data_IF_255461975546
#
_entry.id   IF_255461975546
#
_cell.length_a   1.000
_cell.length_b   1.000
_cell.length_c   1.000
_cell.angle_alpha   90.00
_cell.angle_beta   90.00
_cell.angle_gamma   90.00
#
_symmetry.space_group_name_H-M   'P 1'
#
loop_
_entity.id
_entity.type
_entity.pdbx_description
1 polymer ?
#
# COMPACT_ATOMS: atom_id res chain seq x y z
N UNK A 1 29.77 59.33 -50.65
CA UNK A 1 29.14 59.63 -49.58
C UNK A 1 28.01 58.47 -49.13
N UNK A 2 28.12 57.96 -48.05
CA UNK A 2 28.01 57.06 -47.76
C UNK A 2 26.60 56.72 -46.78
N UNK A 3 25.36 56.55 -46.60
CA UNK A 3 24.41 56.10 -46.08
C UNK A 3 24.05 55.23 -45.34
N UNK A 4 24.20 55.56 -44.23
CA UNK A 4 24.14 54.63 -42.96
C UNK A 4 22.65 53.81 -42.58
N UNK A 5 22.03 53.32 -42.87
CA UNK A 5 20.48 52.80 -42.62
C UNK A 5 20.98 52.01 -41.25
N UNK A 6 20.09 52.27 -40.11
CA UNK A 6 20.50 52.00 -38.98
C UNK A 6 18.94 51.12 -38.86
N UNK A 7 19.19 49.77 -38.77
CA UNK A 7 17.40 49.02 -38.36
C UNK A 7 17.56 48.90 -36.84
N UNK A 8 16.38 49.14 -36.71
CA UNK A 8 16.12 48.85 -34.98
C UNK A 8 15.13 47.43 -34.92
N UNK A 9 15.95 46.28 -34.51
CA UNK A 9 15.37 45.24 -34.10
C UNK A 9 14.69 45.49 -32.68
N UNK A 10 13.35 45.68 -32.98
CA UNK A 10 12.81 45.35 -31.56
C UNK A 10 12.44 43.76 -31.28
N UNK A 11 13.40 43.38 -30.05
CA UNK A 11 13.59 42.23 -29.35
C UNK A 11 12.09 41.76 -28.79
N UNK A 12 11.43 40.95 -29.00
CA UNK A 12 10.16 40.55 -28.13
C UNK A 12 10.94 39.10 -27.56
N UNK A 13 11.21 39.39 -26.35
CA UNK A 13 11.65 38.26 -25.11
C UNK A 13 10.59 37.99 -24.71
N UNK A 14 10.16 36.62 -25.26
CA UNK A 14 9.82 35.05 -25.05
C UNK A 14 10.24 34.66 -23.63
N UNK A 15 9.75 34.87 -22.60
CA UNK A 15 10.23 34.11 -21.59
C UNK A 15 9.74 32.57 -21.64
N UNK A 16 10.56 32.08 -22.11
CA UNK A 16 10.03 30.16 -21.78
C UNK A 16 10.40 30.00 -19.97
N UNK A 17 9.19 29.82 -19.79
CA UNK A 17 8.85 29.19 -18.63
C UNK A 17 9.64 27.73 -18.20
N UNK A 18 10.71 27.72 -18.04
CA UNK A 18 11.49 26.11 -17.92
C UNK A 18 10.75 25.72 -16.75
N UNK A 19 10.26 24.43 -16.44
CA UNK A 19 9.53 23.65 -15.40
C UNK A 19 11.25 23.19 -14.97
N UNK A 20 11.15 23.34 -13.70
CA UNK A 20 12.12 22.83 -12.70
C UNK A 20 12.16 21.77 -13.10
N UNK A 21 13.10 21.00 -13.41
CA UNK A 21 13.50 18.99 -13.21
C UNK A 21 13.72 19.08 -11.61
N UNK A 22 13.27 17.92 -11.73
CA UNK A 22 13.12 16.95 -10.27
C UNK A 22 14.50 16.92 -10.01
N UNK A 23 14.62 18.12 -9.02
CA UNK A 23 16.22 17.84 -8.05
C UNK A 23 16.38 16.57 -7.21
N UNK A 24 17.46 16.04 -7.88
CA UNK A 24 18.04 14.77 -7.12
C UNK A 24 17.97 14.86 -5.46
N UNK A 25 17.66 13.89 -4.88
CA UNK A 25 17.52 12.90 -3.56
C UNK A 25 18.06 13.93 -2.25
N UNK A 26 17.57 14.87 -1.75
CA UNK A 26 18.08 15.52 -0.61
C UNK A 26 17.57 14.58 0.39
N UNK A 27 18.56 13.91 0.77
CA UNK A 27 18.38 12.48 2.17
C UNK A 27 17.63 13.50 3.21
N UNK A 28 16.63 13.58 3.17
CA UNK A 28 15.93 13.95 4.71
C UNK A 28 15.49 13.42 5.75
N UNK A 29 16.85 13.58 6.97
CA UNK A 29 16.90 13.61 7.84
C UNK A 29 15.55 13.67 8.55
N UNK A 30 14.63 12.44 8.67
CA UNK A 30 13.56 12.69 9.73
C UNK A 30 13.40 12.90 11.11
N UNK A 31 13.57 13.79 11.56
CA UNK A 31 13.39 14.10 13.39
C UNK A 31 12.22 13.47 13.93
N UNK A 32 12.46 12.39 14.49
CA UNK A 32 10.85 12.16 15.41
C UNK A 32 10.34 12.72 16.00
N UNK A 33 8.97 13.72 15.63
CA UNK A 33 8.28 13.90 16.32
C UNK A 33 7.15 12.76 17.68
N UNK A 34 7.79 12.50 18.28
CA UNK A 34 7.41 11.66 19.52
C UNK A 34 5.88 12.31 20.02
N UNK A 35 5.09 11.08 19.55
CA UNK A 35 3.32 10.97 19.95
C UNK A 35 3.17 9.38 20.75
N UNK A 36 3.42 9.49 22.02
CA UNK A 36 3.42 8.63 22.59
C UNK A 36 2.06 7.85 22.98
N UNK A 37 2.12 6.57 22.02
CA UNK A 37 0.86 5.58 22.38
C UNK A 37 1.80 4.62 23.13
N UNK A 38 1.27 4.61 24.42
CA UNK A 38 1.97 3.81 25.98
C UNK A 38 2.00 2.50 25.60
N UNK A 39 3.12 1.97 25.11
CA UNK A 39 3.34 0.70 25.32
C UNK A 39 3.24 0.63 26.76
N UNK A 40 2.72 -0.97 26.99
CA UNK A 40 2.67 -1.41 28.64
C UNK A 40 4.04 -1.34 29.04
N UNK A 41 4.55 -0.52 30.12
CA UNK A 41 5.82 -0.51 30.45
C UNK A 41 6.00 -1.46 31.11
N UNK A 42 6.23 -2.35 31.21
CA UNK A 42 7.48 -3.60 31.72
C UNK A 42 8.95 -2.86 31.84
N UNK A 43 8.79 -2.05 32.58
CA UNK A 43 10.57 -1.43 32.99
C UNK A 43 11.37 -2.02 33.53
N UNK A 44 11.54 -3.23 33.06
CA UNK A 44 12.73 -4.49 33.53
C UNK A 44 13.40 -4.82 31.94
N UNK A 45 14.46 -4.19 31.90
CA UNK A 45 14.76 -4.86 30.50
C UNK A 45 15.38 -6.66 31.04
N UNK A 46 14.94 -7.36 30.01
CA UNK A 46 15.43 -8.52 30.07
C UNK A 46 16.82 -9.21 29.51
N UNK A 47 16.95 -10.28 28.75
CA UNK A 47 17.93 -10.16 27.49
C UNK A 47 18.06 -9.43 26.61
N UNK A 48 19.60 -8.96 26.18
CA UNK A 48 19.64 -8.68 24.82
C UNK A 48 20.36 -9.30 24.18
N UNK A 49 20.15 -9.98 23.01
CA UNK A 49 20.55 -10.16 21.95
C UNK A 49 21.06 -9.55 20.70
N UNK A 50 23.02 -9.35 20.02
CA UNK A 50 23.05 -8.72 19.31
C UNK A 50 23.04 -9.58 18.24
N UNK A 51 22.46 -9.31 16.92
CA UNK A 51 22.40 -10.22 15.93
C UNK A 51 23.89 -9.65 15.22
N UNK A 52 24.39 -10.94 14.79
CA UNK A 52 25.86 -11.34 14.49
C UNK A 52 25.58 -11.28 13.21
N UNK A 53 26.16 -10.36 11.95
CA UNK A 53 26.10 -10.68 10.67
C UNK A 53 27.34 -11.99 10.09
N UNK A 54 26.77 -12.47 9.18
CA UNK A 54 27.52 -13.45 8.52
C UNK A 54 28.64 -12.79 8.12
N UNK A 55 29.92 -13.42 7.56
CA UNK A 55 30.64 -12.70 6.55
C UNK A 55 29.60 -12.06 5.29
N UNK A 56 30.79 -11.04 4.91
CA UNK A 56 29.84 -9.98 3.68
C UNK A 56 29.78 -11.18 2.59
N UNK A 57 28.28 -10.91 2.02
CA UNK A 57 28.17 -11.81 1.15
C UNK A 57 27.52 -12.90 1.48
N UNK A 58 27.87 -13.31 3.03
CA UNK A 58 27.59 -15.04 2.95
C UNK A 58 25.90 -14.15 3.79
N UNK A 59 25.12 -15.86 3.54
CA UNK A 59 23.78 -15.88 4.20
C UNK A 59 23.61 -15.93 5.90
N UNK A 60 23.39 -14.52 6.29
CA UNK A 60 22.57 -14.35 8.23
C UNK A 60 21.46 -14.86 8.56
N UNK A 61 20.75 -15.52 7.91
CA UNK A 61 19.57 -15.56 8.07
C UNK A 61 19.65 -17.19 9.47
N UNK A 62 20.62 -18.04 9.59
CA UNK A 62 20.65 -18.91 10.16
C UNK A 62 20.73 -17.90 11.79
N UNK A 63 21.80 -16.57 11.88
CA UNK A 63 22.23 -16.39 13.13
C UNK A 63 21.30 -15.30 13.42
N UNK A 64 20.28 -14.53 12.58
CA UNK A 64 18.89 -13.59 12.67
C UNK A 64 17.89 -14.93 13.48
N UNK A 65 17.51 -16.20 12.66
CA UNK A 65 16.99 -16.76 13.42
C UNK A 65 17.22 -17.00 14.78
N UNK A 66 18.45 -17.31 15.04
CA UNK A 66 19.14 -18.04 16.78
C UNK A 66 18.89 -17.15 17.57
N UNK A 67 19.46 -15.32 17.29
CA UNK A 67 19.00 -14.38 18.02
C UNK A 67 17.24 -14.14 18.87
N UNK A 68 16.46 -14.12 17.37
CA UNK A 68 15.07 -14.48 17.41
C UNK A 68 14.66 -15.38 18.59
N UNK A 69 15.23 -16.92 18.06
CA UNK A 69 15.33 -17.92 19.08
C UNK A 69 15.57 -17.69 20.54
N UNK A 70 16.51 -17.11 20.97
CA UNK A 70 17.06 -16.99 22.38
C UNK A 70 16.53 -15.85 23.12
N UNK A 71 15.88 -14.76 21.99
CA UNK A 71 15.40 -13.33 22.93
C UNK A 71 14.23 -12.92 22.46
N UNK A 72 13.15 -13.52 21.69
CA UNK A 72 11.70 -13.75 21.06
C UNK A 72 10.85 -13.65 21.91
N UNK A 73 11.47 -14.48 23.10
CA UNK A 73 10.43 -14.19 24.44
C UNK A 73 10.69 -13.91 25.51
N UNK A 74 10.52 -12.93 26.09
CA UNK A 74 10.97 -12.46 27.42
C UNK A 74 9.51 -13.21 28.64
N UNK A 75 10.68 -13.27 30.04
CA UNK A 75 9.70 -13.62 30.59
C UNK A 75 8.54 -13.13 31.49
N UNK A 76 7.83 -13.26 31.78
CA UNK A 76 6.72 -12.37 32.48
C UNK A 76 7.08 -10.90 33.39
N UNK A 77 6.57 -9.83 33.29
CA UNK A 77 7.38 -8.44 33.82
C UNK A 77 8.69 -8.49 33.27
N UNK A 78 9.22 -9.48 31.97
CA UNK A 78 10.62 -8.57 31.17
C UNK A 78 10.15 -8.02 30.14
N UNK A 79 11.49 -7.52 29.60
CA UNK A 79 11.18 -7.24 27.88
C UNK A 79 12.97 -7.15 27.52
N UNK A 80 12.23 -8.33 26.31
CA UNK A 80 13.91 -8.86 26.11
C UNK A 80 14.05 -7.78 24.83
N UNK A 81 15.42 -7.61 24.18
CA UNK A 81 15.78 -7.50 23.13
C UNK A 81 17.13 -7.78 21.98
N UNK A 82 16.59 -7.44 20.89
CA UNK A 82 17.07 -8.05 19.59
C UNK A 82 17.68 -7.05 18.94
N UNK A 83 18.88 -6.83 18.51
CA UNK A 83 19.57 -5.73 18.22
C UNK A 83 20.17 -5.93 17.11
N UNK A 84 19.91 -5.32 15.79
CA UNK A 84 20.89 -5.25 14.66
C UNK A 84 21.92 -3.98 14.39
N UNK A 85 23.22 -4.32 14.36
CA UNK A 85 24.08 -3.23 14.43
C UNK A 85 23.89 -2.25 13.08
N UNK A 86 24.50 -1.53 12.94
CA UNK A 86 24.84 -0.77 11.56
C UNK A 86 25.52 -1.30 10.59
N UNK A 87 25.53 -2.43 10.07
CA UNK A 87 25.79 -3.12 9.12
C UNK A 87 24.87 -3.71 7.85
N UNK A 88 25.27 -4.62 7.12
CA UNK A 88 24.21 -5.11 5.77
C UNK A 88 24.18 -6.73 6.13
N UNK A 89 23.10 -6.99 6.77
CA UNK A 89 22.53 -8.31 6.74
C UNK A 89 22.27 -8.97 5.38
N UNK A 90 22.76 -10.05 4.50
CA UNK A 90 22.67 -10.38 3.46
C UNK A 90 21.44 -11.87 4.09
N UNK A 91 20.15 -11.73 3.43
CA UNK A 91 19.20 -12.84 3.56
C UNK A 91 19.08 -13.55 2.06
N UNK A 92 19.66 -15.14 2.59
CA UNK A 92 19.14 -15.79 1.59
C UNK A 92 18.09 -16.85 1.58
N UNK A 93 17.93 -17.03 2.79
CA UNK A 93 16.70 -17.86 3.17
C UNK A 93 15.77 -17.30 3.63
N UNK A 94 14.95 -18.24 3.92
CA UNK A 94 13.16 -17.85 4.37
C UNK A 94 13.28 -17.25 5.76
N UNK A 95 12.70 -16.33 6.29
CA UNK A 95 12.99 -16.28 7.85
C UNK A 95 11.37 -16.28 8.41
N UNK A 96 11.35 -17.26 9.60
CA UNK A 96 10.12 -17.49 10.51
C UNK A 96 10.31 -17.29 12.31
N UNK A 97 9.58 -15.84 12.06
CA UNK A 97 10.13 -15.58 13.86
C UNK A 97 8.84 -15.44 14.48
N UNK A 98 8.11 -16.25 14.46
CA UNK A 98 6.20 -16.26 15.02
C UNK A 98 6.60 -16.44 16.90
N UNK A 99 5.40 -16.56 17.52
CA UNK A 99 5.33 -16.50 18.88
C UNK A 99 6.44 -15.73 19.89
N UNK A 100 6.49 -14.13 19.13
CA UNK A 100 7.13 -13.61 19.96
C UNK A 100 6.44 -12.99 21.24
N UNK A 101 7.28 -12.49 22.26
CA UNK A 101 6.61 -12.22 23.43
C UNK A 101 7.39 -10.98 23.94
N UNK A 102 6.67 -9.99 24.17
CA UNK A 102 7.60 -8.38 24.87
C UNK A 102 9.05 -8.56 24.33
N UNK A 103 8.90 -8.11 23.01
CA UNK A 103 10.60 -7.83 22.86
C UNK A 103 10.44 -6.68 21.86
N UNK A 104 11.66 -5.70 22.46
CA UNK A 104 12.01 -4.84 21.13
C UNK A 104 13.10 -5.56 20.05
N UNK A 105 13.30 -5.50 19.25
CA UNK A 105 13.88 -5.76 18.05
C UNK A 105 13.74 -3.58 17.43
N UNK A 106 15.68 -3.87 17.31
CA UNK A 106 16.06 -2.60 16.72
C UNK A 106 16.92 -2.88 15.72
N UNK A 107 16.44 -2.05 14.75
CA UNK A 107 17.32 -2.32 12.92
C UNK A 107 18.24 -1.14 12.90
N UNK A 108 19.56 -1.30 13.24
CA UNK A 108 20.21 0.26 12.90
C UNK A 108 20.60 -0.13 11.41
N UNK A 109 20.83 -0.81 11.22
CA UNK A 109 21.76 -1.41 9.43
C UNK A 109 20.48 -1.84 8.70
N UNK A 110 20.89 -2.30 7.70
CA UNK A 110 20.46 -3.43 6.37
C UNK A 110 19.96 -4.60 6.38
N UNK A 111 18.97 -5.20 6.11
CA UNK A 111 18.39 -6.23 6.25
C UNK A 111 18.47 -6.27 4.35
N UNK A 112 19.78 -7.15 3.68
CA UNK A 112 19.41 -6.82 2.11
C UNK A 112 19.02 -8.46 1.59
N UNK A 113 17.79 -8.47 1.34
CA UNK A 113 17.45 -9.81 0.18
C UNK A 113 18.38 -10.54 -0.98
N UNK A 114 19.09 -11.62 -0.95
CA UNK A 114 20.08 -12.10 -2.19
C UNK A 114 18.83 -12.39 -3.26
N UNK A 115 18.35 -12.28 -3.83
CA UNK A 115 17.56 -12.51 -5.39
C UNK A 115 18.71 -13.35 -6.11
N UNK A 116 20.03 -13.86 -5.93
CA UNK A 116 20.64 -14.41 -7.14
C UNK A 116 20.00 -15.98 -7.85
N UNK A 117 18.99 -16.23 -6.61
CA UNK A 117 18.63 -17.51 -6.36
C UNK A 117 16.68 -17.45 -6.51
N UNK A 118 15.85 -16.78 -7.19
CA UNK A 118 15.04 -16.68 -7.69
C UNK A 118 14.05 -17.96 -7.42
N UNK A 119 14.48 -19.17 -8.48
CA UNK A 119 13.75 -20.37 -7.87
C UNK A 119 13.93 -20.79 -6.46
N UNK A 120 14.99 -20.61 -5.65
CA UNK A 120 15.19 -20.75 -4.28
C UNK A 120 13.57 -20.24 -3.37
N UNK A 121 13.34 -18.99 -4.00
CA UNK A 121 12.38 -18.02 -3.36
C UNK A 121 11.08 -18.64 -3.84
N UNK A 122 10.94 -18.85 -4.81
CA UNK A 122 9.56 -19.86 -5.64
C UNK A 122 9.30 -20.86 -4.99
N UNK A 123 10.25 -21.91 -4.00
CA UNK A 123 10.38 -22.91 -4.22
C UNK A 123 9.87 -23.08 -2.84
N UNK A 124 10.36 -22.46 -1.55
CA UNK A 124 10.74 -21.99 -0.23
C UNK A 124 10.09 -20.90 0.34
N UNK A 125 9.47 -19.79 -0.14
CA UNK A 125 8.73 -19.13 0.34
C UNK A 125 7.23 -19.64 1.02
N UNK A 126 7.31 -19.12 2.92
CA UNK A 126 6.43 -19.59 3.25
C UNK A 126 5.18 -18.96 2.96
N UNK A 127 3.97 -19.73 2.86
CA UNK A 127 2.51 -19.46 2.89
C UNK A 127 2.09 -18.01 3.71
N UNK A 128 1.30 -16.91 2.95
CA UNK A 128 0.85 -15.82 3.78
C UNK A 128 -0.67 -16.26 4.68
N UNK A 129 -1.27 -17.38 3.80
CA UNK A 129 -2.51 -18.12 4.13
C UNK A 129 -3.94 -16.98 3.29
N UNK A 130 -3.48 -16.48 2.61
CA UNK A 130 -4.61 -15.54 1.24
C UNK A 130 -4.29 -15.81 0.56
N UNK A 131 -5.39 -16.19 -0.72
CA UNK A 131 -5.00 -15.89 -2.26
C UNK A 131 -3.73 -16.59 -3.01
N UNK A 132 -3.24 -17.76 -1.75
CA UNK A 132 -2.48 -18.89 -2.28
C UNK A 132 -0.83 -17.98 -2.32
N UNK A 133 -0.75 -16.90 -1.70
CA UNK A 133 0.67 -15.51 -1.88
C UNK A 133 1.73 -16.43 -0.53
N UNK A 134 2.99 -15.95 -1.46
CA UNK A 134 4.48 -16.21 -0.45
C UNK A 134 4.61 -15.19 0.04
N UNK A 135 5.72 -14.87 1.23
CA UNK A 135 6.53 -14.19 2.08
C UNK A 135 7.80 -14.92 2.05
N UNK A 136 8.27 -13.82 1.82
CA UNK A 136 10.08 -14.21 2.33
C UNK A 136 10.30 -14.17 4.11
N UNK A 137 9.43 -13.49 4.99
CA UNK A 137 9.81 -13.28 6.12
C UNK A 137 8.37 -13.71 7.19
N UNK A 138 8.31 -14.37 7.86
CA UNK A 138 7.10 -14.27 8.56
C UNK A 138 7.34 -14.24 10.11
N UNK A 139 6.88 -12.67 10.63
CA UNK A 139 6.91 -12.52 11.83
C UNK A 139 5.91 -12.23 12.70
N UNK A 140 5.58 -12.41 14.10
CA UNK A 140 4.51 -11.75 14.72
C UNK A 140 4.27 -12.39 16.31
N UNK A 141 3.53 -11.99 17.03
CA UNK A 141 3.13 -12.37 18.73
C UNK A 141 2.43 -10.87 19.52
N UNK A 142 2.66 -11.80 20.67
CA UNK A 142 2.45 -10.04 21.51
C UNK A 142 3.46 -9.31 21.99
N UNK A 143 3.20 -7.85 22.19
CA UNK A 143 3.46 -6.65 22.59
C UNK A 143 5.07 -6.37 22.06
N UNK A 144 5.13 -6.54 20.62
CA UNK A 144 6.67 -6.14 20.03
C UNK A 144 6.77 -4.60 19.76
N UNK A 145 7.60 -4.21 19.72
CA UNK A 145 8.68 -2.99 19.17
C UNK A 145 9.26 -3.03 18.19
N UNK A 146 8.89 -2.88 16.81
CA UNK A 146 9.95 -2.97 15.76
C UNK A 146 10.72 -1.71 15.38
N UNK A 147 11.83 -0.93 15.67
CA UNK A 147 11.84 0.11 15.07
C UNK A 147 13.47 -0.29 14.34
N UNK A 148 13.61 1.08 13.83
CA UNK A 148 14.31 1.39 12.38
C UNK A 148 14.63 3.00 12.87
N UNK A 149 14.42 3.45 13.93
CA UNK A 149 14.58 4.46 14.07
C UNK A 149 15.23 5.69 12.62
N UNK A 150 14.15 5.57 11.72
CA UNK A 150 14.75 6.16 10.55
C UNK A 150 15.65 5.99 9.13
N UNK A 151 16.47 4.77 10.04
CA UNK A 151 17.66 4.43 9.31
C UNK A 151 17.34 2.84 8.87
N UNK A 152 16.88 1.90 9.64
CA UNK A 152 16.50 0.36 9.70
C UNK A 152 15.68 0.43 8.23
N UNK A 153 16.65 -0.70 7.35
CA UNK A 153 16.46 -0.55 6.07
C UNK A 153 16.20 -2.01 5.86
N UNK A 154 15.16 -2.51 5.10
CA UNK A 154 14.79 -3.46 3.88
C UNK A 154 15.03 -3.39 2.85
N UNK A 155 16.03 -4.00 2.30
CA UNK A 155 15.89 -3.51 0.85
C UNK A 155 15.51 -5.28 0.23
N UNK A 156 15.06 -5.17 -0.46
CA UNK A 156 14.26 -6.58 -1.54
C UNK A 156 15.02 -6.81 -2.40
N UNK A 157 16.08 -5.62 -3.24
CA UNK A 157 16.64 -6.15 -4.59
C UNK A 157 15.94 -6.33 -5.40
N UNK A 158 14.31 -5.36 -5.63
CA UNK A 158 13.21 -5.81 -6.16
C UNK A 158 13.35 -5.77 -7.67
N UNK A 159 14.09 -5.48 -8.24
CA UNK A 159 14.75 -5.19 -10.07
C UNK A 159 14.88 -6.33 -10.68
N UNK A 160 15.45 -7.10 -9.58
CA UNK A 160 15.63 -8.95 -9.99
C UNK A 160 14.17 -9.25 -10.45
N UNK A 161 13.43 -8.86 -9.26
CA UNK A 161 11.98 -9.70 -9.50
C UNK A 161 10.96 -8.95 -10.96
N UNK A 162 11.41 -7.76 -10.93
CA UNK A 162 10.58 -6.91 -11.47
C UNK A 162 10.62 -6.95 -13.29
N UNK A 163 11.84 -7.02 -13.85
CA UNK A 163 12.34 -7.61 -15.06
C UNK A 163 11.96 -9.35 -14.73
N UNK A 164 12.01 -9.67 -13.88
CA UNK A 164 11.61 -11.57 -14.18
C UNK A 164 10.07 -11.62 -14.17
N UNK A 165 9.61 -11.15 -13.44
CA UNK A 165 8.24 -11.23 -13.73
C UNK A 165 7.63 -10.73 -15.16
N UNK A 166 8.01 -9.04 -15.60
CA UNK A 166 7.88 -8.52 -16.51
C UNK A 166 6.88 -8.19 -16.75
N UNK A 167 6.18 -7.62 -16.15
CA UNK A 167 4.62 -7.09 -15.38
C UNK A 167 3.78 -8.12 -15.38
N UNK A 168 3.90 -9.45 -15.46
CA UNK A 168 3.10 -10.49 -15.00
C UNK A 168 2.28 -9.62 -13.42
N UNK A 169 1.58 -9.72 -13.53
CA UNK A 169 0.35 -9.60 -12.09
C UNK A 169 0.68 -10.62 -11.58
N UNK A 170 0.75 -10.79 -10.33
CA UNK A 170 0.42 -11.99 -9.29
C UNK A 170 1.28 -13.64 -9.47
N UNK A 171 2.13 -13.07 -9.93
CA UNK A 171 3.73 -14.24 -10.36
C UNK A 171 2.88 -15.28 -9.05
N UNK A 172 2.93 -16.30 -9.31
CA UNK A 172 2.47 -17.54 -8.73
C UNK A 172 3.87 -17.67 -7.84
N UNK A 173 4.14 -17.54 -6.11
CA UNK A 173 5.16 -18.18 -5.39
C UNK A 173 5.64 -16.77 -5.35
N UNK A 174 6.06 -15.13 -5.87
CA UNK A 174 6.57 -14.71 -6.04
C UNK A 174 6.14 -13.87 -4.41
N UNK A 175 7.67 -13.63 -3.57
CA UNK A 175 7.67 -13.79 -1.87
C UNK A 175 6.77 -11.72 -1.81
N UNK A 176 6.16 -11.67 -0.96
CA UNK A 176 5.73 -10.66 -0.19
C UNK A 176 7.37 -10.36 0.89
N UNK A 177 8.06 -9.39 0.89
CA UNK A 177 8.76 -8.93 1.95
C UNK A 177 9.12 -9.14 3.12
N UNK A 178 7.49 -8.93 3.81
CA UNK A 178 7.45 -9.05 5.46
C UNK A 178 5.75 -9.34 5.62
N UNK A 179 5.32 -10.69 5.83
CA UNK A 179 4.29 -11.26 6.93
C UNK A 179 4.11 -10.66 8.11
N UNK A 180 3.40 -9.52 8.79
CA UNK A 180 3.41 -9.76 10.67
C UNK A 180 1.74 -10.53 10.44
N UNK A 181 2.08 -11.05 11.21
CA UNK A 181 0.87 -12.30 11.42
C UNK A 181 0.52 -12.97 12.84
N UNK A 182 -0.54 -13.14 13.01
CA UNK A 182 -0.99 -13.79 14.36
C UNK A 182 -0.31 -12.46 15.54
N UNK A 183 -0.35 -10.91 15.23
CA UNK A 183 0.29 -10.18 16.00
C UNK A 183 -0.52 -9.60 16.73
N UNK A 184 -0.65 -9.14 18.41
CA UNK A 184 -1.30 -7.99 19.01
C UNK A 184 -0.21 -7.46 20.14
N UNK A 185 -1.23 -6.11 19.95
CA UNK A 185 -0.21 -4.75 21.06
C UNK A 185 0.97 -4.80 20.24
N UNK A 186 1.09 -4.14 19.17
CA UNK A 186 2.34 -4.49 18.86
C UNK A 186 2.87 -2.62 17.73
N UNK A 187 3.86 -2.71 18.00
CA UNK A 187 4.28 -1.24 17.19
C UNK A 187 5.43 -1.47 16.54
N UNK A 188 5.63 -0.98 15.03
CA UNK A 188 6.51 -0.81 13.96
C UNK A 188 7.14 0.63 13.39
N UNK A 189 8.16 1.02 13.51
CA UNK A 189 8.17 2.38 13.94
C UNK A 189 9.11 2.67 12.95
N UNK A 190 9.80 4.03 11.90
CA UNK A 190 10.97 3.99 11.89
C UNK A 190 11.50 3.54 10.61
N UNK A 191 11.06 2.56 10.15
CA UNK A 191 11.25 2.10 8.88
C UNK A 191 11.16 1.90 7.76
N UNK A 192 12.45 1.89 6.85
CA UNK A 192 12.64 1.92 5.31
C UNK A 192 12.34 0.56 4.72
N UNK A 193 11.90 0.75 3.87
CA UNK A 193 11.50 -0.53 2.92
C UNK A 193 11.89 -0.20 1.17
N UNK A 194 13.12 -0.60 0.91
CA UNK A 194 13.16 -0.22 -0.52
C UNK A 194 13.34 -1.77 -1.27
N UNK A 195 12.63 -1.64 -2.90
CA UNK A 195 12.42 -2.28 -3.69
C UNK A 195 12.02 -3.78 -3.20
N UNK A 196 11.04 -3.81 -2.73
CA UNK A 196 10.51 -5.00 -2.09
C UNK A 196 10.13 -6.11 -3.50
N UNK A 197 10.33 -7.39 -3.00
CA UNK A 197 10.06 -8.19 -4.33
C UNK A 197 8.90 -8.38 -4.66
N UNK A 198 7.39 -8.51 -3.96
CA UNK A 198 6.14 -8.09 -4.16
C UNK A 198 5.58 -6.95 -3.26
N UNK A 199 4.64 -7.86 -2.60
CA UNK A 199 3.77 -6.57 -1.41
C UNK A 199 5.13 -6.03 -0.41
N UNK A 200 5.11 -5.07 -0.08
CA UNK A 200 5.77 -4.68 0.88
C UNK A 200 5.53 -5.65 2.07
N UNK A 201 4.37 -5.55 2.76
CA UNK A 201 4.30 -5.67 3.91
C UNK A 201 2.67 -6.33 3.79
N UNK A 202 2.54 -7.10 4.55
CA UNK A 202 0.99 -7.97 4.42
C UNK A 202 0.99 -7.80 6.49
N UNK A 203 -0.18 -7.85 6.66
CA UNK A 203 -0.65 -7.48 7.97
C UNK A 203 -2.24 -8.38 8.30
N UNK A 204 -1.55 -10.03 8.52
CA UNK A 204 -2.79 -10.75 8.58
C UNK A 204 -2.73 -11.68 10.11
N UNK A 205 -4.30 -11.44 10.12
CA UNK A 205 -4.93 -12.11 11.74
C UNK A 205 -4.34 -11.29 13.06
N UNK A 206 -4.38 -10.29 12.69
CA UNK A 206 -3.26 -9.19 13.85
C UNK A 206 -4.71 -8.23 14.48
N UNK A 207 -4.66 -7.95 15.36
CA UNK A 207 -4.92 -6.41 15.78
C UNK A 207 -4.14 -5.61 17.23
N UNK A 208 -4.85 -4.67 17.47
CA UNK A 208 -3.85 -3.37 17.67
C UNK A 208 -2.42 -3.54 17.26
N UNK A 209 -2.48 -2.84 16.52
CA UNK A 209 -1.47 -3.38 15.84
C UNK A 209 -1.04 -1.47 15.08
N UNK A 210 0.06 -0.77 15.83
CA UNK A 210 0.60 0.64 15.09
C UNK A 210 1.66 0.79 14.09
N UNK A 211 1.71 1.14 12.87
CA UNK A 211 2.87 1.22 11.82
C UNK A 211 2.70 2.33 11.45
N UNK A 212 3.76 2.84 11.97
CA UNK A 212 4.50 4.47 11.93
C UNK A 212 5.49 4.78 11.38
N UNK A 213 5.47 6.25 10.66
CA UNK A 213 6.96 6.98 10.39
C UNK A 213 7.46 5.79 9.32
N UNK A 214 6.94 5.09 8.50
CA UNK A 214 7.88 3.91 7.37
C UNK A 214 7.57 4.71 6.05
N UNK A 215 8.83 4.53 5.48
CA UNK A 215 8.68 4.75 4.10
C UNK A 215 8.90 3.97 3.31
N UNK A 216 8.67 3.74 2.13
CA UNK A 216 8.24 2.74 1.51
C UNK A 216 8.86 3.34 -0.14
N UNK A 217 9.99 2.66 -1.04
CA UNK A 217 10.10 3.14 -2.42
C UNK A 217 10.72 1.67 -2.82
N UNK A 218 9.36 1.20 -4.07
CA UNK A 218 9.30 0.22 -5.17
C UNK A 218 9.58 0.49 -6.39
N UNK A 219 10.11 1.95 -6.73
CA UNK A 219 10.49 2.35 -8.16
C UNK A 219 12.07 1.25 -8.85
N UNK A 220 11.60 0.71 -10.06
CA UNK A 220 12.40 0.37 -10.42
C UNK A 220 13.61 0.83 -10.95
N UNK A 221 14.63 0.74 -10.95
CA UNK A 221 16.28 1.43 -11.40
C UNK A 221 15.85 1.16 -13.15
N UNK A 222 15.60 0.20 -13.08
CA UNK A 222 15.48 -0.50 -14.81
C UNK A 222 14.46 0.04 -15.39
N UNK A 223 13.57 0.83 -15.13
CA UNK A 223 12.63 0.85 -16.18
C UNK A 223 11.48 -0.31 -16.24
N UNK A 224 11.40 -1.29 -15.71
CA UNK A 224 10.49 -2.37 -15.40
C UNK A 224 9.60 -2.24 -14.74
N UNK A 225 8.29 -2.56 -14.69
CA UNK A 225 6.67 -2.71 -14.25
C UNK A 225 7.20 -3.12 -13.06
N UNK A 226 6.85 -2.14 -11.91
CA UNK A 226 6.56 -2.45 -10.44
C UNK A 226 5.17 -3.02 -9.98
N UNK A 227 4.93 -4.06 -10.58
CA UNK A 227 3.33 -4.84 -10.40
C UNK A 227 3.65 -5.60 -9.06
N UNK A 228 2.07 -5.21 -8.22
CA UNK A 228 2.13 -5.48 -7.28
C UNK A 228 3.13 -5.79 -6.36
N UNK A 229 3.59 -4.31 -5.88
CA UNK A 229 4.33 -3.88 -4.97
C UNK A 229 3.76 -2.59 -4.04
N UNK A 230 2.66 -3.48 -3.49
CA UNK A 230 1.86 -2.96 -2.72
C UNK A 230 2.53 -2.48 -1.31
N UNK A 231 2.31 -1.32 -0.70
CA UNK A 231 2.94 -0.55 0.34
C UNK A 231 2.65 -1.57 1.54
N UNK A 232 1.00 -1.93 1.71
CA UNK A 232 0.98 -2.74 2.95
C UNK A 232 -0.76 -3.26 2.89
N UNK A 233 -1.26 -4.38 2.99
CA UNK A 233 -2.22 -4.99 3.06
C UNK A 233 -2.43 -5.68 4.45
N UNK A 234 -3.72 -5.42 4.27
CA UNK A 234 -4.88 -5.98 5.89
C UNK A 234 -5.82 -6.59 5.51
N UNK A 235 -5.02 -8.09 6.24
CA UNK A 235 -6.41 -9.47 6.18
C UNK A 235 -6.65 -10.05 7.77
N UNK A 236 -8.01 -10.02 7.57
CA UNK A 236 -8.26 -10.52 8.86
C UNK A 236 -7.98 -10.02 10.19
N UNK A 237 -7.55 -9.06 9.78
CA UNK A 237 -6.97 -7.89 10.91
C UNK A 237 -8.41 -6.65 11.45
N UNK A 238 -7.73 -6.37 12.79
CA UNK A 238 -8.82 -5.49 13.75
C UNK A 238 -7.60 -4.23 14.11
N UNK A 239 -8.58 -2.55 13.85
CA UNK A 239 -7.42 -2.10 15.00
C UNK A 239 -5.99 -1.98 14.65
N UNK A 240 -6.25 -1.62 13.36
CA UNK A 240 -4.73 -1.09 12.41
C UNK A 240 -5.17 -0.04 12.42
N UNK A 241 -3.56 0.77 12.74
CA UNK A 241 -3.23 1.94 12.51
C UNK A 241 -2.03 2.65 11.57
N UNK A 242 -2.38 3.26 10.78
CA UNK A 242 -0.86 3.57 9.84
C UNK A 242 -0.86 4.96 9.85
N UNK A 243 0.27 5.09 10.31
CA UNK A 243 0.20 7.01 10.09
C UNK A 243 1.84 7.17 10.02
N UNK A 244 1.99 9.03 8.85
CA UNK A 244 3.02 9.14 8.70
C UNK A 244 3.80 7.64 7.68
N UNK A 245 2.76 7.74 6.96
CA UNK A 245 3.38 6.55 5.74
C UNK A 245 4.09 7.48 4.49
N UNK A 246 4.98 7.34 3.55
CA UNK A 246 5.09 7.73 2.74
C UNK A 246 5.56 6.60 1.35
N UNK A 247 4.87 6.22 0.51
CA UNK A 247 5.03 5.10 -0.27
C UNK A 247 4.83 5.86 -2.09
N UNK A 248 5.88 5.49 -2.70
CA UNK A 248 6.15 5.57 -4.03
C UNK A 248 6.75 3.95 -4.63
N UNK A 249 5.39 3.43 -5.11
CA UNK A 249 5.24 2.13 -5.39
C UNK A 249 4.37 2.07 -6.85
N UNK A 250 4.02 0.88 -7.53
CA UNK A 250 3.49 0.53 -9.04
C UNK A 250 2.27 -0.17 -8.50
N UNK A 251 1.58 -0.22 -6.97
CA UNK A 251 0.19 -1.01 -7.40
C UNK A 251 -0.13 0.06 -5.81
N UNK A 252 -1.30 -0.90 -5.62
CA UNK A 252 -1.60 -0.32 -3.94
C UNK A 252 -1.15 0.20 -2.85
N UNK A 253 -1.29 1.27 -2.58
CA UNK A 253 -0.54 2.11 -1.57
C UNK A 253 -0.51 1.16 0.03
N UNK A 254 -1.45 1.69 0.48
CA UNK A 254 -2.21 0.93 1.46
C UNK A 254 -3.89 0.14 1.23
N UNK A 255 -3.64 -1.11 1.53
CA UNK A 255 -5.14 -1.71 0.78
C UNK A 255 -5.87 -2.70 1.94
N UNK A 256 -6.79 -2.41 2.61
CA UNK A 256 -7.77 -2.96 3.15
C UNK A 256 -8.35 -3.87 2.61
N UNK A 257 -7.98 -5.48 2.88
CA UNK A 257 -8.91 -6.66 1.92
C UNK A 257 -9.77 -7.33 3.30
N UNK A 258 -9.91 -8.27 2.79
CA UNK A 258 -11.00 -9.67 3.67
C UNK A 258 -10.80 -9.58 5.13
N UNK A 259 -11.89 -9.13 5.99
CA UNK A 259 -12.40 -9.20 7.31
C UNK A 259 -11.25 -8.35 7.74
N UNK A 260 -10.97 -7.09 7.06
CA UNK A 260 -10.00 -5.79 7.79
C UNK A 260 -11.51 -4.98 8.51
N UNK A 261 -11.13 -4.70 10.14
CA UNK A 261 -12.04 -3.88 10.93
C UNK A 261 -11.76 -2.82 11.53
N UNK A 262 -11.42 -1.85 11.36
CA UNK A 262 -11.37 -0.54 12.49
C UNK A 262 -9.53 -0.22 12.13
N UNK A 263 -9.81 0.01 10.43
CA UNK A 263 -8.41 0.50 10.12
C UNK A 263 -8.33 2.39 9.77
N UNK A 264 -7.62 2.47 10.84
CA UNK A 264 -7.03 4.01 10.60
C UNK A 264 -5.87 4.67 9.75
N UNK A 265 -6.12 5.23 8.84
CA UNK A 265 -4.84 5.42 7.67
C UNK A 265 -4.86 7.21 7.70
N UNK A 266 -3.82 7.78 7.92
CA UNK A 266 -3.47 8.98 8.55
C UNK A 266 -2.47 10.03 8.05
N UNK A 267 -2.07 10.96 7.73
CA UNK A 267 -0.97 12.24 8.01
C UNK A 267 -0.06 11.32 6.73
N UNK A 268 -0.70 10.73 5.42
CA UNK A 268 0.73 10.04 5.19
C UNK A 268 0.50 10.48 3.25
N UNK A 269 1.48 10.21 2.78
CA UNK A 269 2.07 10.82 1.35
C UNK A 269 1.74 9.47 0.42
N UNK A 270 1.15 9.65 -0.86
CA UNK A 270 1.55 8.18 -1.98
C UNK A 270 1.64 8.93 -2.86
N UNK A 271 2.93 8.15 -3.41
CA UNK A 271 3.69 8.63 -4.97
C UNK A 271 2.75 7.59 -6.02
N UNK A 272 2.88 7.50 -7.26
CA UNK A 272 1.66 6.82 -8.25
C UNK A 272 1.58 5.93 -7.71
N UNK A 273 1.61 4.80 -8.26
CA UNK A 273 0.46 3.66 -8.04
C UNK A 273 -0.69 3.36 -8.03
N UNK A 274 -1.73 3.02 -7.28
CA UNK A 274 -3.17 3.09 -7.53
C UNK A 274 -3.39 3.72 -6.35
N UNK A 275 -3.02 4.51 -5.32
CA UNK A 275 -3.47 4.95 -3.85
C UNK A 275 -3.71 4.01 -2.95
N UNK A 276 -4.94 4.52 -2.37
CA UNK A 276 -5.58 4.06 -0.84
C UNK A 276 -6.93 2.91 -1.62
N UNK A 277 -6.61 1.64 -1.54
CA UNK A 277 -7.28 0.73 -2.21
C UNK A 277 -8.20 -0.44 -1.12
N UNK A 278 -9.79 0.22 -0.84
CA UNK A 278 -10.12 -0.95 -0.09
C UNK A 278 -10.39 -2.44 -1.30
N UNK A 279 -9.96 -3.37 -1.05
CA UNK A 279 -9.75 -4.51 -1.59
C UNK A 279 -8.73 -4.72 -2.51
N UNK A 280 -8.62 -5.70 -3.75
CA UNK A 280 -9.96 -6.54 -3.99
C UNK A 280 -10.52 -7.57 -2.88
N UNK A 281 -11.93 -7.25 -2.96
CA UNK A 281 -12.56 -8.31 -2.41
C UNK A 281 -13.74 -8.99 -2.86
N UNK A 282 -14.14 -10.27 -1.76
CA UNK A 282 -15.29 -10.86 -2.67
C UNK A 282 -14.53 -11.96 -3.80
N UNK A 283 -13.35 -12.19 -4.06
CA UNK A 283 -12.66 -12.82 -4.66
C UNK A 283 -13.13 -14.57 -4.63
N UNK A 284 -13.44 -14.70 -3.62
CA UNK A 284 -13.75 -16.50 -3.30
C UNK A 284 -14.93 -16.77 -3.20
N UNK A 285 -15.44 -17.72 -4.10
CA UNK A 285 -16.80 -17.88 -4.63
C UNK A 285 -17.69 -18.56 -3.04
N UNK A 286 -18.77 -17.85 -3.04
CA UNK A 286 -19.72 -18.48 -1.69
C UNK A 286 -18.99 -17.55 -0.48
N UNK A 287 -17.45 -17.27 -0.37
CA UNK A 287 -16.89 -17.18 0.94
C UNK A 287 -17.54 -15.31 1.51
N UNK A 288 -18.36 -15.38 2.66
CA UNK A 288 -18.72 -14.22 3.32
C UNK A 288 -17.30 -13.41 3.62
N UNK A 289 -17.17 -12.60 3.21
CA UNK A 289 -15.72 -10.94 3.47
C UNK A 289 -16.65 -9.98 3.62
N UNK A 290 -15.93 -9.16 4.50
CA UNK A 290 -16.55 -7.81 5.36
C UNK A 290 -14.84 -6.77 4.86
N UNK A 291 -14.88 -5.40 5.18
CA UNK A 291 -14.05 -4.18 5.07
C UNK A 291 -15.19 -3.19 5.99
N UNK A 292 -15.25 -2.89 7.30
CA UNK A 292 -15.36 -2.14 7.85
C UNK A 292 -15.16 -1.49 8.87
N UNK A 293 -15.68 -0.19 8.76
CA UNK A 293 -15.24 1.16 9.65
C UNK A 293 -13.93 1.25 9.50
N UNK A 294 -13.55 2.04 8.23
CA UNK A 294 -12.26 2.17 7.60
C UNK A 294 -12.14 3.83 7.60
N UNK A 295 -11.34 4.50 8.13
CA UNK A 295 -11.42 6.07 7.84
C UNK A 295 -10.01 6.48 7.52
N UNK A 296 -9.61 7.12 6.37
CA UNK A 296 -8.89 7.70 5.77
C UNK A 296 -8.66 9.30 5.89
N UNK A 297 -7.75 9.63 6.70
CA UNK A 297 -7.78 11.16 6.87
C UNK A 297 -6.03 11.82 6.30
N UNK A 298 -6.12 13.25 6.27
CA UNK A 298 -5.30 13.76 5.72
C UNK A 298 -4.25 13.31 4.70
N UNK A 299 -4.60 12.95 4.03
CA UNK A 299 -3.83 12.62 2.95
C UNK A 299 -3.42 13.52 1.46
N UNK A 300 -2.36 13.00 1.29
CA UNK A 300 -1.45 13.50 0.55
C UNK A 300 -1.34 12.82 -1.02
N UNK A 301 -1.71 12.62 -2.23
CA UNK A 301 -1.64 12.07 -3.50
C UNK A 301 -1.21 12.76 -4.85
N UNK A 302 0.18 12.23 -5.02
CA UNK A 302 1.21 12.38 -6.22
C UNK A 302 0.70 11.74 -7.39
N UNK A 303 0.52 11.86 -8.80
CA UNK A 303 0.10 11.16 -9.85
C UNK A 303 -0.27 9.67 -9.63
N UNK A 304 -0.88 9.56 -8.25
CA UNK A 304 -1.75 8.14 -8.36
C UNK A 304 -3.06 7.98 -9.27
N UNK A 305 -3.69 6.43 -9.32
CA UNK A 305 -4.68 6.35 -10.33
C UNK A 305 -5.96 7.05 -9.62
N UNK A 306 -5.98 6.72 -8.27
CA UNK A 306 -7.16 7.86 -7.30
C UNK A 306 -6.61 8.17 -6.57
N UNK A 307 -7.71 8.58 -5.88
CA UNK A 307 -7.04 9.27 -4.44
C UNK A 307 -7.51 8.10 -3.05
N UNK A 308 -8.83 7.63 -3.57
CA UNK A 308 -9.77 6.97 -2.68
C UNK A 308 -10.14 5.67 -4.10
N UNK A 309 -10.24 4.32 -3.78
CA UNK A 309 -10.53 3.43 -4.43
C UNK A 309 -11.21 1.88 -3.42
N UNK A 310 -12.15 1.41 -4.00
CA UNK A 310 -13.23 0.67 -3.57
C UNK A 310 -13.38 -0.71 -4.51
N UNK A 311 -12.53 -1.69 -4.66
CA UNK A 311 -12.73 -2.88 -5.51
C UNK A 311 -13.40 -3.94 -5.43
N UNK A 312 -14.18 -4.62 -5.73
CA UNK A 312 -14.71 -5.85 -5.28
C UNK A 312 -14.76 -6.71 -6.47
N UNK A 313 -14.83 -7.97 -6.70
CA UNK A 313 -15.03 -8.77 -7.67
C UNK A 313 -16.25 -9.38 -8.09
N UNK A 314 -16.49 -9.50 -9.13
CA UNK A 314 -18.16 -9.61 -10.14
C UNK A 314 -18.57 -11.34 -9.02
N UNK A 315 -19.69 -11.35 -9.28
CA UNK A 315 -20.46 -12.61 -9.02
C UNK A 315 -20.37 -13.47 -9.67
N UNK A 316 -19.55 -13.67 -10.64
CA UNK A 316 -19.26 -15.86 -11.37
C UNK A 316 -17.68 -15.54 -11.04
N UNK A 317 -17.52 -16.73 -10.16
CA UNK A 317 -16.60 -17.47 -10.38
C UNK A 317 -16.06 -17.74 -11.34
N UNK A 318 -14.33 -17.35 -11.80
CA UNK A 318 -13.86 -17.51 -12.69
C UNK A 318 -12.35 -18.56 -12.68
N UNK A 319 -12.17 -19.34 -11.67
CA UNK A 319 -11.13 -20.15 -11.62
C UNK A 319 -10.93 -19.71 -9.50
N UNK A 320 -9.43 -20.25 -9.29
CA UNK A 320 -9.40 -19.44 -7.99
C UNK A 320 -8.23 -18.51 -7.79
N UNK A 321 -8.10 -17.91 -6.41
CA UNK A 321 -7.40 -16.86 -6.48
C UNK A 321 -5.74 -17.28 -6.55
N UNK A 322 -4.94 -16.45 -6.94
CA UNK A 322 -4.93 -14.71 -7.51
C UNK A 322 -5.40 -14.94 -8.43
N UNK A 323 -5.37 -15.54 -9.58
CA UNK A 323 -5.49 -15.45 -11.21
C UNK A 323 -6.35 -15.50 -11.70
N UNK A 324 -7.55 -15.67 -10.54
CA UNK A 324 -9.04 -15.87 -10.75
C UNK A 324 -9.74 -15.82 -9.77
N UNK A 325 -10.66 -15.81 -9.89
CA UNK A 325 -12.07 -15.45 -8.81
C UNK A 325 -12.92 -15.07 -9.11
N UNK A 326 -13.97 -14.24 -8.12
CA UNK A 326 -15.29 -13.94 -7.69
C UNK A 326 -16.28 -14.93 -7.65
N UNK A 327 -17.35 -14.48 -7.50
CA UNK A 327 -18.63 -15.09 -6.80
C UNK A 327 -18.55 -15.08 -4.86
N UNK A 328 -18.10 -14.23 -4.87
CA UNK A 328 -17.54 -14.01 -2.87
C UNK A 328 -18.71 -12.78 -2.67
N UNK A 329 -19.24 -12.97 -1.56
CA UNK A 329 -20.43 -12.20 -0.89
C UNK A 329 -19.97 -11.48 0.13
N UNK A 330 -20.47 -10.63 1.08
CA UNK A 330 -20.18 -9.46 1.97
C UNK A 330 -20.09 -8.42 1.61
N UNK A 331 -19.48 -7.35 2.59
CA UNK A 331 -19.91 -5.90 2.51
C UNK A 331 -18.67 -5.05 2.63
N UNK A 332 -18.85 -3.90 2.03
CA UNK A 332 -17.82 -2.50 2.23
C UNK A 332 -18.66 -1.71 3.14
N UNK A 333 -18.28 -1.23 4.49
CA UNK A 333 -19.41 -0.40 4.88
C UNK A 333 -18.23 0.34 6.05
N UNK A 334 -18.78 2.08 6.49
CA UNK A 334 -18.48 2.62 7.31
C UNK A 334 -17.55 3.58 6.89
N UNK A 335 -17.11 3.72 5.62
CA UNK A 335 -15.97 4.19 4.81
C UNK A 335 -15.67 5.66 5.13
N UNK A 336 -14.84 6.33 5.91
CA UNK A 336 -14.93 7.97 5.48
C UNK A 336 -13.24 7.93 4.68
N UNK A 337 -13.35 9.11 4.13
CA UNK A 337 -12.49 9.55 3.19
C UNK A 337 -12.24 10.69 3.51
N UNK A 338 -11.19 11.46 4.55
CA UNK A 338 -11.44 13.21 4.53
C UNK A 338 -10.15 13.77 4.29
N UNK A 339 -10.15 14.99 4.17
CA UNK A 339 -9.03 15.99 4.06
C UNK A 339 -7.81 15.34 2.80
N UNK A 340 -7.98 15.21 1.98
CA UNK A 340 -7.41 14.67 0.49
C UNK A 340 -6.97 15.76 -0.48
N UNK A 341 -5.56 15.87 -0.37
CA UNK A 341 -5.12 17.29 -1.15
C UNK A 341 -4.61 16.27 -2.64
N UNK A 342 -4.87 16.73 -3.65
CA UNK A 342 -4.37 15.61 -4.83
C UNK A 342 -3.93 16.32 -5.47
N UNK A 343 -2.79 15.86 -6.70
CA UNK A 343 -1.87 16.47 -7.39
C UNK A 343 -1.79 15.43 -8.70
N UNK A 344 -2.09 16.07 -9.96
CA UNK A 344 -2.41 15.26 -11.09
C UNK A 344 -2.52 14.08 -10.99
N UNK A 345 -4.11 13.86 -9.74
CA UNK A 345 -4.73 12.24 -9.56
C UNK A 345 -5.46 11.75 -11.07
N UNK A 346 -5.34 10.30 -11.70
CA UNK A 346 -6.50 10.52 -12.29
C UNK A 346 -7.91 10.59 -11.76
N UNK A 347 -8.16 10.12 -11.14
CA UNK A 347 -9.62 10.12 -10.59
C UNK A 347 -9.37 10.61 -9.12
N UNK A 348 -10.26 11.45 -8.12
CA UNK A 348 -10.61 11.59 -7.07
C UNK A 348 -10.92 10.35 -6.61
N UNK A 349 -12.22 9.61 -6.88
CA UNK A 349 -12.45 8.21 -5.99
C UNK A 349 -12.85 7.30 -7.49
N UNK A 350 -12.78 6.05 -7.33
CA UNK A 350 -13.57 5.25 -7.55
C UNK A 350 -14.21 4.06 -6.80
N UNK A 351 -15.20 3.44 -7.57
CA UNK A 351 -15.62 2.05 -6.92
C UNK A 351 -15.58 1.34 -8.30
N UNK A 352 -15.74 0.10 -8.02
CA UNK A 352 -15.75 -1.05 -8.97
C UNK A 352 -16.20 -2.07 -8.49
N UNK A 353 -17.28 -3.24 -8.91
CA UNK A 353 -17.99 -3.93 -8.78
C UNK A 353 -17.42 -5.05 -9.99
N UNK A 354 -16.52 -4.77 -10.95
CA UNK A 354 -16.31 -5.51 -11.93
C UNK A 354 -14.86 -6.01 -12.13
N UNK A 355 -14.25 -6.31 -10.78
CA UNK A 355 -12.75 -6.77 -10.79
C UNK A 355 -12.94 -8.28 -11.33
N UNK A 356 -12.13 -8.45 -12.39
CA UNK A 356 -11.60 -9.65 -12.74
C UNK A 356 -10.49 -9.82 -13.86
N UNK A 357 -9.85 -10.97 -13.61
CA UNK A 357 -8.13 -10.74 -14.49
C UNK A 357 -8.96 -10.89 -16.08
N UNK A 358 -9.84 -11.40 -16.64
CA UNK A 358 -10.52 -11.65 -18.12
C UNK A 358 -11.10 -10.14 -18.50
N UNK A 359 -11.26 -9.37 -17.90
CA UNK A 359 -11.99 -7.74 -18.27
C UNK A 359 -13.21 -8.12 -19.55
N UNK A 360 -14.38 -9.22 -18.98
CA UNK A 360 -15.01 -9.56 -19.82
C UNK A 360 -16.27 -8.35 -18.61
N UNK A 361 -16.64 -7.17 -19.76
CA UNK A 361 -17.74 -6.62 -19.39
C UNK A 361 -19.13 -6.87 -19.10
N UNK A 362 -19.58 -7.51 -19.22
CA UNK A 362 -20.43 -8.34 -18.75
C UNK A 362 -21.00 -8.78 -17.24
N UNK A 363 -19.66 -8.78 -16.84
CA UNK A 363 -19.87 -9.17 -15.07
C UNK A 363 -20.31 -8.43 -13.99
N UNK A 364 -20.41 -7.15 -14.32
CA UNK A 364 -20.23 -5.55 -13.03
C UNK A 364 -21.75 -6.14 -12.46
N UNK A 365 -22.55 -6.44 -12.79
CA UNK A 365 -24.34 -6.40 -12.68
C UNK A 365 -24.41 -7.66 -11.53
N UNK A 366 -23.57 -8.90 -11.80
CA UNK A 366 -23.27 -9.87 -11.08
C UNK A 366 -22.95 -9.88 -9.41
N UNK A 367 -22.37 -9.10 -9.41
CA UNK A 367 -22.14 -8.66 -7.80
C UNK A 367 -22.87 -8.56 -6.71
N UNK A 368 -22.97 -9.64 -5.96
CA UNK A 368 -23.38 -9.79 -4.64
C UNK A 368 -22.87 -9.22 -3.55
N UNK A 369 -21.72 -8.64 -3.41
CA UNK A 369 -21.02 -7.68 -2.70
C UNK A 369 -21.54 -6.25 -2.59
N UNK A 370 -21.59 -5.96 -0.90
CA UNK A 370 -22.46 -4.78 -0.57
C UNK A 370 -21.81 -3.56 -0.70
N UNK A 371 -21.46 -2.58 -1.14
CA UNK A 371 -20.85 -1.21 -0.52
C UNK A 371 -22.01 -0.11 -0.56
N UNK A 372 -21.51 0.38 0.90
CA UNK A 372 -22.75 1.46 1.45
C UNK A 372 -21.83 2.03 2.39
N UNK A 373 -22.48 3.17 3.24
CA UNK A 373 -22.38 3.99 3.79
C UNK A 373 -20.86 4.89 3.76
N UNK A 374 -20.34 5.70 2.30
CA UNK A 374 -19.33 6.10 2.14
C UNK A 374 -19.38 7.92 2.21
N UNK A 375 -18.06 8.11 2.82
CA UNK A 375 -18.52 9.28 2.84
C UNK A 375 -16.85 10.13 2.39
N UNK A 376 -16.71 11.38 1.26
CA UNK A 376 -15.72 11.70 1.04
C UNK A 376 -15.99 12.97 1.98
N UNK A 377 -15.46 13.47 2.24
CA UNK A 377 -14.92 14.93 2.36
C UNK A 377 -14.06 15.50 2.25
N UNK A 378 -13.68 17.24 1.91
CA UNK A 378 -12.85 17.61 1.86
C UNK A 378 -11.56 17.53 1.00
N UNK A 379 -11.85 17.21 -0.39
CA UNK A 379 -11.31 16.65 -1.19
C UNK A 379 -10.74 18.18 -1.99
N UNK A 380 -9.12 18.18 -2.34
CA UNK A 380 -9.21 19.31 -3.05
C UNK A 380 -7.85 19.47 -3.84
N UNK A 381 -7.52 20.41 -5.02
CA UNK A 381 -6.04 20.07 -5.93
C UNK A 381 -6.62 19.54 -7.39
N UNK A 382 -5.95 18.87 -7.65
CA UNK A 382 -6.01 18.38 -9.53
C UNK A 382 -6.27 17.00 -9.65
N UNK A 383 -7.15 16.78 -10.02
CA UNK A 383 -6.65 15.34 -11.38
C UNK A 383 -7.02 15.50 -12.66
N UNK A 384 -7.02 14.22 -13.57
CA UNK A 384 -6.50 14.13 -14.87
C UNK A 384 -7.92 14.52 -15.61
N UNK A 385 -8.29 15.19 -16.43
CA UNK A 385 -9.58 15.44 -17.52
C UNK A 385 -10.63 15.86 -16.63
N UNK A 386 -11.74 15.66 -17.05
CA UNK A 386 -13.11 16.22 -16.48
C UNK A 386 -13.86 15.16 -15.63
N UNK A 387 -13.32 13.58 -15.09
CA UNK A 387 -14.15 12.67 -14.68
C UNK A 387 -13.36 13.00 -13.19
N UNK A 388 -14.46 13.34 -12.24
CA UNK A 388 -14.14 13.48 -10.80
C UNK A 388 -13.87 11.97 -10.34
N UNK A 389 -15.19 10.90 -10.49
CA UNK A 389 -15.44 10.08 -10.22
C UNK A 389 -16.06 9.10 -11.00
N UNK A 390 -15.36 7.80 -11.04
CA UNK A 390 -16.28 6.70 -11.46
C UNK A 390 -16.84 5.76 -10.46
N UNK A 391 -18.17 5.34 -10.70
CA UNK A 391 -18.57 4.37 -9.62
C UNK A 391 -19.44 3.10 -10.67
N UNK A 392 -18.67 1.97 -10.72
CA UNK A 392 -19.27 0.87 -11.75
C UNK A 392 -20.00 0.18 -10.42
N UNK A 393 -20.98 -0.04 -9.94
CA UNK A 393 -21.61 -0.80 -8.57
C UNK A 393 -22.73 -1.85 -9.81
N UNK A 394 -23.15 -2.83 -8.86
CA UNK A 394 -23.58 -4.14 -9.85
C UNK A 394 -25.16 -4.01 -9.53
N UNK A 395 -25.84 -4.45 -10.56
CA UNK A 395 -27.21 -4.29 -10.48
C UNK A 395 -28.20 -5.38 -9.41
N UNK A 396 -27.10 -6.14 -9.20
CA UNK A 396 -27.58 -7.04 -8.20
C UNK A 396 -27.45 -6.75 -6.59
N UNK A 397 -26.43 -5.75 -6.59
CA UNK A 397 -25.70 -4.95 -5.19
C UNK A 397 -25.61 -3.38 -5.46
N UNK A 398 -26.64 -2.65 -5.69
CA UNK A 398 -26.39 -1.39 -5.99
C UNK A 398 -25.64 -0.78 -4.59
N UNK A 399 -24.58 0.31 -5.31
CA UNK A 399 -23.78 0.69 -3.91
C UNK A 399 -25.12 1.64 -3.03
N UNK A 400 -25.29 2.26 -1.95
CA UNK A 400 -25.94 2.80 -1.09
C UNK A 400 -25.43 4.03 -0.23
N UNK A 401 -25.92 4.93 0.04
CA UNK A 401 -25.38 6.08 0.79
C UNK A 401 -23.91 6.56 0.32
N UNK A 402 -23.77 7.23 -0.90
CA UNK A 402 -22.84 7.81 -1.01
C UNK A 402 -22.74 9.02 -0.84
N UNK A 403 -21.77 9.52 0.11
CA UNK A 403 -21.69 11.45 0.29
C UNK A 403 -20.79 11.73 -0.38
N UNK A 404 -20.92 13.08 -1.03
CA UNK A 404 -19.64 14.01 -1.37
C UNK A 404 -20.19 15.02 -0.31
N UNK A 405 -18.90 16.20 0.33
CA UNK A 405 -18.92 17.09 0.61
C UNK A 405 -17.73 17.98 0.58
N UNK A 406 -17.91 19.25 0.54
CA UNK A 406 -16.59 20.21 -0.14
C UNK A 406 -15.30 19.24 -0.79
N UNK A 407 -15.69 19.09 -2.11
CA UNK A 407 -14.87 18.68 -3.14
C UNK A 407 -14.35 19.81 -4.39
N UNK A 408 -13.70 20.00 -4.18
CA UNK A 408 -13.00 21.48 -5.12
C UNK A 408 -11.75 21.13 -5.50
N UNK A 409 -11.96 20.54 -7.04
CA UNK A 409 -10.71 20.30 -7.74
C UNK A 409 -10.68 21.13 -8.99
N UNK A 410 -9.23 20.58 -9.33
CA UNK A 410 -9.25 21.25 -10.92
C UNK A 410 -8.86 20.18 -12.02
N UNK A 411 -8.81 20.50 -12.94
CA UNK A 411 -8.25 19.81 -13.94
C UNK A 411 -7.04 20.20 -14.39
N UNK A 412 -5.97 18.99 -14.29
CA UNK A 412 -4.61 19.73 -14.15
C UNK A 412 -3.74 19.96 -15.79
N UNK A 413 -4.43 19.82 -16.43
CA UNK A 413 -4.42 20.03 -17.74
C UNK A 413 -4.71 21.36 -18.48
N UNK A 414 -5.93 22.01 -18.18
CA UNK A 414 -6.66 23.22 -18.86
C UNK A 414 -7.18 24.17 -17.11
N UNK A 415 -7.08 23.80 -15.79
CA UNK A 415 -7.72 24.47 -14.53
C UNK A 415 -8.81 24.61 -15.17
N UNK A 416 -9.86 23.85 -15.81
CA UNK A 416 -11.13 23.78 -15.32
C UNK A 416 -11.93 22.86 -14.26
N UNK A 417 -12.64 23.53 -13.80
CA UNK A 417 -13.45 22.80 -13.07
C UNK A 417 -13.98 21.15 -13.61
N UNK A 418 -13.56 19.94 -12.85
CA UNK A 418 -13.87 18.80 -13.67
C UNK A 418 -15.57 18.79 -13.09
N UNK A 419 -16.32 18.02 -13.60
CA UNK A 419 -17.74 18.19 -13.47
C UNK A 419 -18.12 16.84 -13.66
N UNK A 420 -17.80 15.93 -13.91
CA UNK A 420 -18.19 14.28 -14.62
C UNK A 420 -18.05 12.97 -13.23
N UNK A 421 -19.08 12.87 -12.86
CA UNK A 421 -19.59 11.78 -11.79
C UNK A 421 -20.02 10.17 -12.70
N UNK A 422 -19.26 9.82 -13.40
CA UNK A 422 -19.64 8.53 -13.94
C UNK A 422 -20.59 7.58 -12.57
N UNK A 423 -21.82 7.39 -12.86
CA UNK A 423 -22.41 5.94 -12.33
C UNK A 423 -23.49 4.91 -12.88
N UNK A 424 -22.80 3.79 -12.84
CA UNK A 424 -24.17 2.68 -13.09
C UNK A 424 -24.43 2.20 -11.57
N UNK A 425 -25.71 2.15 -11.41
CA UNK A 425 -26.65 1.09 -10.17
C UNK A 425 -25.53 1.62 -8.75
N UNK A 426 -25.82 3.03 -8.61
CA UNK A 426 -25.84 4.00 -7.54
C UNK A 426 -27.19 4.21 -6.95
N UNK A 427 -27.48 4.38 -5.53
CA UNK A 427 -28.57 5.20 -4.98
C UNK A 427 -28.48 5.87 -3.89
N UNK A 428 -28.96 6.55 -3.15
CA UNK A 428 -29.31 7.76 -2.49
C UNK A 428 -27.75 8.26 -2.38
N UNK A 429 -27.14 9.01 -3.17
CA UNK A 429 -26.24 10.13 -3.52
C UNK A 429 -26.83 11.32 -2.39
N UNK A 430 -25.52 12.21 -2.22
CA UNK A 430 -25.53 13.50 -1.52
C UNK A 430 -24.33 13.94 -1.99
N UNK A 431 -24.50 15.12 -2.49
CA UNK A 431 -23.55 16.10 -2.52
C UNK A 431 -22.88 16.45 -4.08
N UNK A 432 -23.53 15.09 -5.08
CA UNK A 432 -23.17 15.65 -6.73
C UNK A 432 -24.29 14.44 -7.01
N UNK A 433 -24.56 15.05 -8.31
CA UNK A 433 -25.56 14.30 -9.17
C UNK A 433 -24.84 12.85 -10.29
N UNK A 434 -25.37 12.16 -10.64
CA UNK A 434 -24.61 11.26 -11.63
C UNK A 434 -24.56 11.87 -12.84
N UNK A 435 -23.48 12.01 -13.57
CA UNK A 435 -23.52 12.86 -15.20
C UNK A 435 -23.91 11.55 -16.12
N UNK A 436 -23.61 10.37 -16.00
CA UNK A 436 -23.08 9.95 -17.26
C UNK A 436 -23.27 8.44 -16.71
N UNK A 437 -23.46 7.42 -17.31
CA UNK A 437 -22.03 5.85 -16.85
C UNK A 437 -20.94 5.78 -17.32
N UNK A 438 -20.14 5.41 -16.61
CA UNK A 438 -18.91 4.81 -16.75
C UNK A 438 -18.53 4.19 -18.03
N UNK A 439 -17.20 4.72 -18.36
CA UNK A 439 -17.11 4.18 -19.90
C UNK A 439 -16.33 2.83 -19.77
N UNK A 440 -16.97 1.90 -20.50
CA UNK A 440 -16.97 0.79 -20.38
C UNK A 440 -15.46 -0.06 -20.23
N UNK A 441 -14.19 0.91 -19.81
CA UNK A 441 -12.71 0.97 -19.65
C UNK A 441 -12.43 0.87 -18.61
N UNK A 442 -12.95 0.74 -17.46
CA UNK A 442 -12.18 0.71 -16.04
C UNK A 442 -11.56 -0.83 -15.81
N UNK A 443 -11.44 -1.34 -16.56
CA UNK A 443 -10.31 -2.68 -16.13
C UNK A 443 -9.74 -2.00 -15.46
N UNK A 444 -9.35 -2.24 -14.12
CA UNK A 444 -8.17 -1.59 -13.51
C UNK A 444 -6.53 -2.59 -13.42
N UNK A 445 -7.02 -3.27 -14.36
CA UNK A 445 -6.11 -4.40 -14.94
C UNK A 445 -5.39 -4.30 -16.75
N UNK A 446 -6.37 -3.31 -17.48
CA UNK A 446 -5.68 -3.31 -18.50
C UNK A 446 -4.31 -1.89 -18.86
N UNK A 447 -3.05 -2.26 -19.28
CA UNK A 447 -2.26 -1.98 -19.21
C UNK A 447 -1.92 -1.35 -20.76
#
# INVERSE_FOLDING_TARGET
>A
MLLILILLATILGLRAHAKPAPSASSTQTYAPTTSAYASPASTQTGVTCVVKPAPSGKDSSANILKAFESCGQAKAGLRNRIVFKNTTYTIASVLETTGLKNVDIELHGTLSWDNSNISYWLNNSLPVGYQNQSTAWRLGGDSITFQGNGSGTFNGNGDVWYRFVNGQSNYPRRPHQLTITETTNSTFEGLIFLQSQMWTMTVIHSADVLLQDIYVNNTSKTGAPTVNTDGCDTIYANNITFRRWIIDNGDDAISPKANSTNILIEDSEFYRGSGIALGSIGQSDGQFETIENVTCRNITSYNTKNGAYIKTWTGIAKGLPPNGGGGGLGFAQNLTFDNFTLFNVQKAFTITQCTNFEGNHGDCDTSKFNIRDVFLSNFSGTVRGDVVSTMQCSAAAPCRNIQLSNVVLENSSNNTTPRQYQCDSVKQTVGFNCTGLPDGEDNAFKR
#
